data_IF_488953955874
#
_entry.id   IF_488953955874
#
_cell.length_a   1.000
_cell.length_b   1.000
_cell.length_c   1.000
_cell.angle_alpha   90.00
_cell.angle_beta   90.00
_cell.angle_gamma   90.00
#
_symmetry.space_group_name_H-M   'P 1'
#
loop_
_entity.id
_entity.type
_entity.pdbx_description
1 polymer ?
#
# COMPACT_ATOMS: atom_id res chain seq x y z
N UNK A 1 -53.00 -64.10 36.02
CA UNK A 1 -53.34 -63.03 36.91
C UNK A 1 -52.26 -62.44 37.68
N UNK A 2 -52.18 -61.61 38.15
CA UNK A 2 -52.50 -59.97 37.80
C UNK A 2 -51.76 -59.15 37.25
N UNK A 3 -52.07 -57.81 36.72
CA UNK A 3 -51.46 -56.44 36.41
C UNK A 3 -51.04 -55.88 37.68
N UNK A 4 -49.64 -55.03 37.89
CA UNK A 4 -49.95 -53.51 37.83
C UNK A 4 -48.49 -53.13 37.30
N UNK A 5 -48.07 -52.22 36.67
CA UNK A 5 -47.97 -50.70 35.90
C UNK A 5 -47.04 -49.69 37.11
N UNK A 6 -46.06 -49.55 36.37
CA UNK A 6 -45.23 -47.95 36.37
C UNK A 6 -46.10 -47.27 36.70
N UNK A 7 -45.33 -45.81 37.28
CA UNK A 7 -44.99 -44.64 36.98
C UNK A 7 -43.88 -44.04 36.63
N UNK A 8 -43.45 -43.27 35.87
CA UNK A 8 -42.93 -41.86 36.07
C UNK A 8 -42.14 -40.98 36.94
N UNK A 9 -41.31 -40.81 35.74
CA UNK A 9 -40.72 -38.78 35.57
C UNK A 9 -39.17 -38.47 36.79
N UNK A 10 -38.32 -38.34 35.81
CA UNK A 10 -37.89 -36.94 36.14
C UNK A 10 -36.25 -37.18 35.30
N UNK A 11 -35.87 -37.15 34.12
CA UNK A 11 -35.83 -35.79 33.38
C UNK A 11 -34.15 -35.41 33.85
N UNK A 12 -32.86 -35.68 33.33
CA UNK A 12 -32.73 -34.74 32.31
C UNK A 12 -31.06 -33.84 32.30
N UNK A 13 -30.42 -34.81 31.27
CA UNK A 13 -29.09 -33.75 30.30
C UNK A 13 -28.07 -33.77 31.92
N UNK A 14 -26.83 -33.47 31.09
CA UNK A 14 -25.96 -33.40 29.88
C UNK A 14 -24.79 -34.63 30.05
N UNK A 15 -24.87 -34.89 28.30
CA UNK A 15 -23.57 -35.37 27.50
C UNK A 15 -22.69 -33.68 27.51
N UNK A 16 -21.51 -33.08 27.97
CA UNK A 16 -20.56 -32.36 27.08
C UNK A 16 -20.02 -33.02 26.20
N UNK A 17 -20.47 -33.23 25.11
CA UNK A 17 -19.50 -33.39 23.29
C UNK A 17 -19.10 -32.70 23.46
N UNK A 18 -17.25 -31.42 23.93
CA UNK A 18 -16.54 -31.09 23.22
C UNK A 18 -16.60 -31.20 21.76
N UNK A 19 -17.40 -31.18 20.62
CA UNK A 19 -17.60 -30.77 19.60
C UNK A 19 -16.60 -29.37 19.36
N UNK A 20 -15.37 -29.69 19.29
CA UNK A 20 -14.32 -28.56 18.79
C UNK A 20 -15.15 -27.88 17.87
N UNK A 21 -14.99 -26.44 17.99
CA UNK A 21 -15.83 -25.99 16.59
C UNK A 21 -14.23 -25.53 15.91
N UNK A 22 -14.39 -26.25 14.95
CA UNK A 22 -13.75 -26.53 13.67
C UNK A 22 -14.58 -25.69 12.53
N UNK A 23 -15.22 -24.04 12.77
CA UNK A 23 -15.83 -23.22 12.43
C UNK A 23 -15.17 -23.25 11.10
N UNK A 24 -15.83 -23.89 9.68
CA UNK A 24 -15.05 -24.10 8.74
C UNK A 24 -15.50 -22.62 7.85
N UNK A 25 -14.24 -21.75 8.27
CA UNK A 25 -13.94 -20.71 7.07
C UNK A 25 -14.93 -20.48 5.73
N UNK A 26 -15.95 -20.12 5.68
CA UNK A 26 -16.57 -20.09 4.35
C UNK A 26 -16.00 -19.49 3.58
N UNK A 27 -15.68 -19.71 2.10
CA UNK A 27 -14.88 -18.80 1.09
C UNK A 27 -15.49 -17.48 1.11
N UNK A 28 -16.47 -16.93 1.73
CA UNK A 28 -16.86 -16.05 1.82
C UNK A 28 -15.78 -14.59 3.24
N UNK A 29 -15.97 -15.64 3.93
CA UNK A 29 -15.52 -15.29 5.41
C UNK A 29 -13.92 -14.82 5.05
N UNK A 30 -13.21 -15.76 4.02
CA UNK A 30 -11.92 -15.44 3.84
C UNK A 30 -11.64 -14.51 2.67
N UNK A 31 -12.59 -14.07 1.81
CA UNK A 31 -12.61 -13.22 1.13
C UNK A 31 -12.71 -11.89 1.84
N UNK A 32 -13.47 -11.84 2.78
CA UNK A 32 -13.75 -10.57 4.03
C UNK A 32 -12.43 -9.71 4.35
N UNK A 33 -11.70 -11.05 5.17
CA UNK A 33 -10.30 -11.04 5.58
C UNK A 33 -9.14 -10.82 4.58
N UNK A 34 -8.83 -11.14 3.51
CA UNK A 34 -7.98 -10.32 2.47
C UNK A 34 -8.47 -9.34 1.87
N UNK A 35 -9.56 -8.75 2.26
CA UNK A 35 -10.03 -7.96 1.55
C UNK A 35 -9.87 -6.66 2.60
N UNK A 36 -10.07 -6.96 3.96
CA UNK A 36 -9.82 -6.15 5.09
C UNK A 36 -8.10 -5.74 5.31
N UNK A 37 -7.38 -6.82 4.98
CA UNK A 37 -6.01 -7.17 4.86
C UNK A 37 -5.02 -6.44 3.86
N UNK A 38 -5.69 -6.33 2.66
CA UNK A 38 -5.64 -5.61 1.65
C UNK A 38 -5.61 -3.95 1.39
N UNK A 39 -5.24 -3.41 2.07
CA UNK A 39 -5.45 -2.06 2.56
C UNK A 39 -4.25 -1.61 1.23
N UNK A 40 -4.25 -0.23 1.29
CA UNK A 40 -3.40 0.80 0.72
C UNK A 40 -1.70 0.34 1.63
N UNK A 41 -1.89 0.60 2.68
CA UNK A 41 -0.38 0.34 3.62
C UNK A 41 0.35 -0.77 3.24
N UNK A 42 -0.54 -1.96 3.18
CA UNK A 42 0.11 -3.41 2.77
C UNK A 42 0.32 -3.68 1.58
N UNK A 43 -0.23 -2.92 0.17
CA UNK A 43 -0.40 -3.14 -0.78
C UNK A 43 0.38 -1.88 -1.61
N UNK A 44 1.67 -1.23 -0.69
CA UNK A 44 2.93 -0.88 -1.31
C UNK A 44 3.02 -0.32 -2.87
N UNK A 45 3.72 -1.85 -3.81
CA UNK A 45 3.85 -1.62 -4.74
C UNK A 45 2.91 -1.95 -5.77
N UNK A 46 1.76 -1.82 -5.32
CA UNK A 46 0.49 -1.92 -6.46
C UNK A 46 0.28 -0.12 -6.75
N UNK A 47 0.58 0.68 -4.90
CA UNK A 47 0.40 1.94 -4.89
C UNK A 47 1.19 2.90 -5.89
N UNK A 48 2.50 2.32 -5.59
CA UNK A 48 3.44 3.02 -6.41
C UNK A 48 2.87 2.94 -8.15
N UNK A 49 2.51 1.75 -8.75
CA UNK A 49 2.67 1.42 -9.85
C UNK A 49 1.44 2.98 -10.58
N UNK A 50 0.17 2.97 -9.63
CA UNK A 50 -0.57 3.91 -9.72
C UNK A 50 0.25 5.49 -9.39
N UNK A 51 1.31 5.83 -8.50
CA UNK A 51 1.76 6.50 -8.93
C UNK A 51 2.40 6.81 -10.21
N UNK A 52 3.11 5.73 -10.61
CA UNK A 52 4.20 6.31 -11.51
C UNK A 52 3.46 6.47 -12.98
N UNK A 53 1.78 5.87 -13.00
CA UNK A 53 0.91 6.01 -14.18
C UNK A 53 0.63 7.27 -14.16
N UNK A 54 0.17 8.19 -12.29
CA UNK A 54 0.15 9.31 -12.23
C UNK A 54 0.87 10.27 -12.83
N UNK A 55 2.36 10.20 -12.63
CA UNK A 55 2.87 11.06 -13.25
C UNK A 55 3.61 10.82 -14.10
N UNK A 56 3.17 10.00 -15.05
CA UNK A 56 4.07 9.48 -16.68
C UNK A 56 3.13 10.38 -17.44
N UNK A 57 1.20 10.16 -16.98
CA UNK A 57 0.90 10.24 -17.92
C UNK A 57 -0.69 11.50 -17.13
N UNK A 58 0.19 12.43 -16.11
CA UNK A 58 -0.88 13.22 -15.85
C UNK A 58 -1.80 12.74 -14.94
N UNK A 59 -3.18 13.08 -14.27
CA UNK A 59 -4.06 12.47 -13.63
C UNK A 59 -4.98 13.03 -14.87
N UNK A 60 -5.17 11.41 -15.75
CA UNK A 60 -6.19 11.48 -16.31
C UNK A 60 -7.60 11.00 -16.07
N UNK A 61 -8.01 10.44 -14.68
CA UNK A 61 -9.18 10.44 -14.30
C UNK A 61 -8.95 8.79 -13.12
N UNK A 62 -10.25 8.69 -12.45
CA UNK A 62 -9.84 7.14 -12.09
C UNK A 62 -10.09 5.80 -12.57
N UNK A 63 -9.67 4.79 -12.09
CA UNK A 63 -9.42 3.94 -12.91
C UNK A 63 -10.24 2.30 -11.96
N UNK A 64 -10.34 1.36 -12.55
CA UNK A 64 -10.77 -0.02 -12.06
C UNK A 64 -10.29 -1.12 -12.68
N UNK A 65 -9.01 -1.69 -12.11
CA UNK A 65 -8.80 -2.78 -12.53
C UNK A 65 -9.58 -4.07 -11.88
N UNK A 66 -9.46 -4.87 -12.57
CA UNK A 66 -10.16 -6.32 -12.17
C UNK A 66 -9.53 -7.75 -12.34
N UNK A 67 -8.54 -7.75 -11.18
CA UNK A 67 -7.47 -8.84 -11.13
C UNK A 67 -7.87 -10.18 -9.90
N UNK A 68 -6.97 -11.07 -10.72
CA UNK A 68 -6.79 -12.43 -10.15
C UNK A 68 -5.60 -12.74 -9.61
N UNK A 69 -5.72 -13.37 -8.60
CA UNK A 69 -4.54 -13.68 -8.01
C UNK A 69 -4.38 -14.71 -7.02
N UNK A 70 -3.46 -15.55 -6.58
CA UNK A 70 -3.15 -16.80 -5.65
C UNK A 70 -2.82 -15.90 -4.11
N UNK A 71 -3.16 -16.09 -3.17
CA UNK A 71 -2.50 -16.07 -1.62
C UNK A 71 -1.59 -17.11 -1.63
N UNK A 72 -0.21 -17.47 -1.12
CA UNK A 72 -0.04 -18.74 -0.96
C UNK A 72 -0.17 -18.38 1.04
N UNK A 73 0.39 -20.33 1.03
CA UNK A 73 0.69 -20.21 2.55
C UNK A 73 1.47 -19.03 3.49
N UNK A 74 1.92 -18.63 3.08
CA UNK A 74 2.98 -17.46 3.17
C UNK A 74 2.73 -15.82 3.11
N UNK A 75 1.34 -15.56 2.63
CA UNK A 75 0.24 -14.67 2.73
C UNK A 75 1.12 -13.84 1.93
N UNK A 76 2.04 -14.52 0.81
CA UNK A 76 2.35 -13.95 -0.60
C UNK A 76 1.47 -13.81 -1.27
N UNK A 77 0.95 -12.73 -2.52
CA UNK A 77 0.48 -12.67 -3.94
C UNK A 77 1.51 -13.39 -4.60
N UNK A 78 0.56 -13.55 -5.99
CA UNK A 78 1.34 -15.09 -6.71
C UNK A 78 0.40 -15.24 -7.85
N UNK A 79 1.16 -15.40 -9.36
CA UNK A 79 0.43 -15.51 -10.26
C UNK A 79 -0.69 -14.57 -10.42
N UNK A 80 -0.76 -12.95 -10.53
CA UNK A 80 -1.67 -11.98 -10.79
C UNK A 80 -1.71 -11.43 -12.05
N UNK A 81 -3.19 -11.56 -12.43
CA UNK A 81 -3.30 -11.45 -13.52
C UNK A 81 -4.40 -10.43 -13.69
N UNK A 82 -4.14 -9.28 -14.22
CA UNK A 82 -5.68 -8.25 -14.68
C UNK A 82 -6.23 -8.79 -15.60
N UNK A 83 -7.61 -8.51 -15.19
CA UNK A 83 -8.50 -9.03 -16.61
C UNK A 83 -8.89 -7.69 -16.98
N UNK A 84 -9.47 -7.04 -16.42
CA UNK A 84 -10.14 -5.89 -17.31
C UNK A 84 -9.03 -4.42 -16.34
N UNK A 85 -8.71 -3.13 -17.22
CA UNK A 85 -7.95 -1.98 -16.42
C UNK A 85 -9.02 -1.18 -17.12
N UNK A 86 -9.98 -0.27 -16.74
CA UNK A 86 -10.89 0.63 -17.36
C UNK A 86 -10.84 2.17 -16.75
N UNK A 87 -10.89 2.97 -17.32
CA UNK A 87 -11.70 4.15 -16.38
C UNK A 87 -12.51 4.62 -16.38
N UNK A 88 -13.23 4.76 -14.73
CA UNK A 88 -14.69 5.48 -14.03
C UNK A 88 -15.27 5.92 -14.57
N UNK A 89 -14.61 6.95 -15.67
CA UNK A 89 -15.69 8.10 -16.03
C UNK A 89 -15.27 7.46 -18.26
N UNK A 90 -16.14 6.86 -18.67
CA UNK A 90 -17.03 6.42 -19.83
C UNK A 90 -16.56 7.48 -20.93
N UNK A 91 -16.17 8.73 -20.68
CA UNK A 91 -15.95 9.90 -21.21
C UNK A 91 -14.60 10.08 -21.83
N UNK A 92 -13.38 9.22 -20.85
CA UNK A 92 -11.93 9.36 -20.83
C UNK A 92 -11.11 9.17 -22.36
N UNK A 93 -10.53 9.94 -23.08
CA UNK A 93 -10.15 9.19 -24.13
C UNK A 93 -9.33 7.82 -23.83
N UNK A 94 -9.40 7.07 -25.09
CA UNK A 94 -9.03 5.98 -25.20
C UNK A 94 -7.07 5.88 -24.92
N UNK A 95 -6.88 5.31 -24.82
CA UNK A 95 -5.37 5.24 -24.60
C UNK A 95 -5.05 3.86 -23.82
N UNK A 96 -3.49 3.90 -24.12
CA UNK A 96 -3.22 2.55 -23.99
C UNK A 96 -2.68 2.51 -22.87
N UNK A 97 -3.34 1.47 -21.84
CA UNK A 97 -2.77 1.04 -20.40
C UNK A 97 -2.10 0.01 -20.13
N UNK A 98 -1.26 -0.62 -21.50
CA UNK A 98 -0.42 -1.49 -21.31
C UNK A 98 0.99 -1.69 -20.11
N UNK A 99 1.13 -0.44 -20.60
CA UNK A 99 2.24 -0.44 -19.12
C UNK A 99 1.64 -0.45 -17.60
N UNK A 100 0.68 0.27 -17.57
CA UNK A 100 0.17 0.05 -16.50
C UNK A 100 -0.38 -1.01 -15.99
N UNK A 101 -1.09 -2.04 -16.88
CA UNK A 101 -1.61 -2.98 -16.62
C UNK A 101 -0.40 -3.95 -16.39
N UNK A 102 0.70 -4.22 -16.89
CA UNK A 102 1.89 -5.05 -16.37
C UNK A 102 2.73 -4.38 -15.48
N UNK A 103 2.54 -3.32 -15.18
CA UNK A 103 3.09 -2.54 -13.73
C UNK A 103 2.59 -3.19 -12.42
N UNK A 104 0.66 -3.40 -12.44
CA UNK A 104 -0.18 -3.92 -11.39
C UNK A 104 -0.07 -5.39 -11.47
N UNK A 105 0.54 -6.11 -12.10
CA UNK A 105 0.24 -7.58 -12.00
C UNK A 105 2.04 -8.15 -11.39
N UNK A 106 2.78 -7.54 -12.04
CA UNK A 106 4.19 -7.19 -11.16
C UNK A 106 4.01 -6.78 -9.80
N UNK A 107 3.65 -5.58 -9.53
CA UNK A 107 3.68 -4.99 -7.94
C UNK A 107 2.89 -6.05 -7.24
N UNK A 108 1.49 -6.79 -8.13
CA UNK A 108 0.72 -7.63 -6.99
C UNK A 108 1.54 -8.64 -6.67
N UNK A 109 2.84 -9.50 -7.38
CA UNK A 109 3.49 -10.70 -7.47
C UNK A 109 4.11 -10.28 -6.26
N UNK A 110 4.86 -9.22 -5.38
CA UNK A 110 5.53 -8.36 -4.92
C UNK A 110 4.82 -8.34 -2.91
N UNK A 111 2.98 -7.91 -3.80
CA UNK A 111 2.48 -8.02 -1.73
C UNK A 111 3.19 -9.29 -1.45
N UNK A 112 3.10 -9.02 -0.08
CA UNK A 112 3.26 -10.00 1.48
C UNK A 112 2.21 -9.83 2.28
N UNK A 113 1.32 -10.03 2.40
CA UNK A 113 0.27 -9.76 3.90
C UNK A 113 1.11 -9.20 5.09
N UNK A 114 0.52 -8.74 6.11
CA UNK A 114 1.16 -8.81 7.51
C UNK A 114 0.39 -10.15 7.76
N UNK A 115 1.22 -10.70 8.92
CA UNK A 115 0.00 -12.04 9.92
C UNK A 115 0.00 -11.06 11.26
N UNK A 116 0.30 -10.17 11.28
CA UNK A 116 -0.38 -9.62 12.56
C UNK A 116 -0.78 -8.21 12.30
N UNK A 117 -1.70 -7.81 12.82
CA UNK A 117 -2.56 -6.14 12.91
C UNK A 117 -1.43 -4.95 13.25
N UNK A 118 -0.93 -4.36 12.25
CA UNK A 118 -0.24 -3.03 12.70
C UNK A 118 -1.21 -1.93 12.39
N UNK A 119 -0.26 -0.82 12.17
CA UNK A 119 -0.62 0.81 11.86
C UNK A 119 -1.47 0.82 10.17
N UNK A 120 -0.71 -0.42 9.14
CA UNK A 120 -1.56 -0.53 7.97
C UNK A 120 -2.76 -0.86 7.63
N UNK A 121 -2.90 -1.90 8.71
CA UNK A 121 -4.32 -2.87 8.70
C UNK A 121 -4.69 -3.80 9.51
N UNK A 122 -5.18 -4.75 9.57
CA UNK A 122 -5.52 -6.27 10.23
C UNK A 122 -4.40 -6.86 9.17
N UNK A 123 -3.98 -8.04 9.94
CA UNK A 123 -3.28 -9.14 9.42
C UNK A 123 -3.88 -9.53 8.69
N UNK A 124 -3.43 -10.72 7.74
CA UNK A 124 -4.25 -11.62 7.14
C UNK A 124 -3.05 -12.95 7.28
N UNK A 125 -3.76 -14.17 7.99
CA UNK A 125 -3.38 -15.72 8.03
C UNK A 125 -3.95 -16.80 7.45
N UNK A 126 -3.19 -17.73 6.56
CA UNK A 126 -4.01 -18.83 6.31
C UNK A 126 -3.56 -19.89 5.95
N UNK A 127 -3.65 -21.08 6.29
CA UNK A 127 -3.06 -22.48 6.61
C UNK A 127 -2.67 -23.17 5.16
N UNK A 128 -3.97 -22.73 4.18
CA UNK A 128 -3.98 -23.15 2.47
C UNK A 128 -4.14 -22.32 2.13
N UNK A 129 -3.29 -21.74 0.53
CA UNK A 129 -3.56 -20.72 -0.20
C UNK A 129 -4.96 -21.04 -0.77
N UNK A 130 -5.21 -19.59 -1.20
CA UNK A 130 -6.68 -18.79 -1.75
C UNK A 130 -6.61 -18.44 -2.93
N UNK A 131 -7.02 -18.91 -4.16
CA UNK A 131 -7.22 -18.25 -5.04
C UNK A 131 -8.42 -16.98 -5.07
N UNK A 132 -8.08 -16.15 -5.64
CA UNK A 132 -9.09 -14.93 -4.91
C UNK A 132 -9.22 -14.36 -6.79
N UNK A 133 -10.90 -14.51 -7.12
CA UNK A 133 -11.35 -13.84 -8.48
C UNK A 133 -11.74 -12.17 -8.37
N UNK A 134 -11.93 -11.81 -9.29
CA UNK A 134 -12.47 -10.57 -10.17
C UNK A 134 -12.50 -9.72 -8.79
N UNK A 135 -11.45 -9.64 -8.00
CA UNK A 135 -10.89 -8.45 -7.17
C UNK A 135 -10.49 -6.74 -7.66
N UNK A 136 -11.51 -6.17 -7.31
CA UNK A 136 -11.55 -4.63 -7.75
C UNK A 136 -10.78 -4.26 -7.53
N UNK A 137 -9.77 -3.33 -8.06
CA UNK A 137 -8.55 -2.43 -7.67
C UNK A 137 -9.30 -0.71 -7.84
N UNK A 138 -10.09 0.00 -7.10
CA UNK A 138 -10.34 1.57 -7.58
C UNK A 138 -9.04 2.22 -7.02
N UNK A 139 -8.35 2.78 -8.23
CA UNK A 139 -7.44 4.10 -8.22
C UNK A 139 -8.09 4.98 -8.62
N UNK A 140 -8.16 5.70 -7.29
CA UNK A 140 -8.98 7.27 -7.22
C UNK A 140 -7.62 8.29 -6.94
N UNK A 141 -8.34 9.46 -7.35
CA UNK A 141 -7.73 10.68 -7.19
C UNK A 141 -7.97 11.43 -6.07
N UNK A 142 -7.56 12.60 -5.85
CA UNK A 142 -7.16 13.34 -4.72
C UNK A 142 -8.43 13.95 -3.57
N UNK A 143 -9.46 13.81 -4.73
CA UNK A 143 -10.82 14.94 -4.01
C UNK A 143 -11.17 14.60 -2.50
N UNK A 144 -11.17 15.38 -1.77
CA UNK A 144 -11.33 15.58 -0.67
C UNK A 144 -13.22 14.53 0.04
N UNK A 145 -13.95 14.79 -0.73
CA UNK A 145 -15.24 14.28 -0.58
C UNK A 145 -15.41 12.74 -1.14
N UNK A 146 -14.66 12.42 -1.88
CA UNK A 146 -14.56 11.23 -2.38
C UNK A 146 -13.48 10.24 -1.75
N UNK A 147 -12.49 11.09 -0.64
CA UNK A 147 -12.01 10.07 0.02
C UNK A 147 -12.72 9.95 1.26
N UNK A 148 -13.80 10.36 1.78
CA UNK A 148 -14.80 10.35 2.44
C UNK A 148 -15.46 8.99 2.19
N UNK A 149 -15.75 9.66 1.18
CA UNK A 149 -17.07 8.13 0.44
C UNK A 149 -15.87 6.76 0.13
N UNK A 150 -14.95 7.35 -0.28
CA UNK A 150 -13.92 5.89 -0.37
C UNK A 150 -13.78 5.14 0.64
N UNK A 151 -13.30 5.71 2.02
CA UNK A 151 -13.05 5.11 3.42
C UNK A 151 -14.22 4.71 3.79
N UNK A 152 -15.47 4.77 3.76
CA UNK A 152 -16.44 4.11 3.85
C UNK A 152 -16.70 3.36 2.66
N UNK A 153 -16.08 2.96 2.03
CA UNK A 153 -16.18 1.92 0.74
C UNK A 153 -14.98 1.48 0.32
N UNK A 154 -15.06 0.14 1.57
CA UNK A 154 -14.26 -1.05 1.36
C UNK A 154 -13.04 -1.00 1.22
N UNK A 155 -12.24 -1.88 1.65
CA UNK A 155 -10.63 -2.09 1.38
C UNK A 155 -10.34 -2.79 -0.02
N UNK A 156 -10.81 -2.29 -0.82
CA UNK A 156 -10.28 -2.83 -2.57
C UNK A 156 -10.10 -1.40 -3.08
N UNK A 157 -10.02 0.10 -2.59
CA UNK A 157 -9.73 1.10 -2.98
C UNK A 157 -8.27 1.50 -2.58
N UNK A 158 -7.52 1.35 -3.51
CA UNK A 158 -6.12 1.82 -3.15
C UNK A 158 -6.25 3.40 -4.02
N UNK A 159 -6.06 3.93 -3.09
CA UNK A 159 -6.23 5.29 -3.05
C UNK A 159 -4.30 5.93 -3.03
N UNK A 160 -4.29 6.93 -4.24
CA UNK A 160 -2.70 7.16 -4.87
C UNK A 160 -2.38 8.19 -3.16
N UNK A 161 -0.88 8.09 -3.34
CA UNK A 161 -0.14 8.66 -2.02
C UNK A 161 -0.14 9.89 -1.30
N UNK A 162 -0.96 10.60 -1.81
CA UNK A 162 -1.42 11.82 -1.32
C UNK A 162 -2.37 11.32 -0.24
N UNK A 163 -2.73 9.98 0.05
CA UNK A 163 -3.70 9.70 0.69
C UNK A 163 -3.47 10.23 2.13
N UNK A 164 -1.59 9.36 2.59
CA UNK A 164 -0.79 10.19 4.00
C UNK A 164 0.20 10.47 3.84
N UNK A 165 0.43 11.59 3.54
CA UNK A 165 1.29 12.33 3.39
C UNK A 165 2.58 12.94 4.05
N UNK A 166 2.33 12.40 5.48
CA UNK A 166 3.85 11.79 6.17
C UNK A 166 4.26 10.68 6.11
N UNK A 167 3.87 9.27 5.48
CA UNK A 167 4.97 7.93 5.12
C UNK A 167 5.92 7.93 4.31
N UNK A 168 5.51 9.36 3.15
CA UNK A 168 6.57 9.47 2.58
C UNK A 168 6.26 7.83 1.35
N UNK A 169 6.98 7.78 0.12
CA UNK A 169 6.98 6.48 -0.41
C UNK A 169 6.28 6.98 -1.73
N UNK A 170 7.62 7.03 -2.61
CA UNK A 170 7.58 6.12 -4.02
C UNK A 170 8.63 5.19 -3.14
N UNK A 171 8.07 3.50 -3.57
CA UNK A 171 9.68 2.63 -3.91
C UNK A 171 9.50 2.67 -5.39
N UNK A 172 10.53 3.87 -5.75
CA UNK A 172 10.84 4.08 -7.17
C UNK A 172 11.42 2.46 -7.48
N UNK A 173 11.13 1.62 -8.33
CA UNK A 173 11.56 0.63 -9.07
C UNK A 173 11.78 0.89 -10.26
N UNK A 174 13.91 0.56 -10.78
CA UNK A 174 14.53 0.31 -9.90
C UNK A 174 15.24 1.60 -8.92
N UNK A 175 16.01 1.20 -8.01
CA UNK A 175 16.32 2.40 -7.08
C UNK A 175 17.03 3.63 -8.17
N UNK A 176 17.18 4.67 -7.42
CA UNK A 176 18.03 5.95 -8.53
C UNK A 176 19.44 5.76 -7.98
N UNK A 177 20.33 6.59 -8.36
CA UNK A 177 21.33 6.85 -7.71
C UNK A 177 21.71 7.99 -7.05
N UNK A 178 22.41 8.15 -6.03
CA UNK A 178 22.69 9.12 -5.04
C UNK A 178 22.55 10.75 -6.09
N UNK A 179 23.46 10.78 -7.12
CA UNK A 179 24.11 12.11 -8.18
C UNK A 179 22.50 11.97 -8.48
N UNK A 180 21.61 11.19 -9.30
CA UNK A 180 20.59 11.46 -10.11
C UNK A 180 19.56 12.28 -8.97
N UNK A 181 19.43 11.50 -7.83
CA UNK A 181 18.80 12.23 -7.49
C UNK A 181 19.04 13.52 -6.57
N UNK A 182 20.28 14.07 -6.58
CA UNK A 182 20.36 15.16 -6.13
C UNK A 182 20.28 16.14 -7.61
N UNK A 183 20.23 15.88 -8.55
CA UNK A 183 20.23 16.27 -9.40
C UNK A 183 18.41 16.94 -9.49
N UNK A 184 17.80 15.72 -9.90
CA UNK A 184 16.08 16.20 -9.77
C UNK A 184 16.17 16.89 -8.46
N UNK A 185 16.40 16.71 -7.47
CA UNK A 185 15.65 17.59 -6.05
C UNK A 185 16.34 18.97 -6.57
N UNK A 186 17.79 19.31 -7.07
CA UNK A 186 17.98 20.41 -7.66
C UNK A 186 17.26 21.14 -8.80
N UNK A 187 16.93 20.63 -9.14
CA UNK A 187 15.99 21.24 -10.48
C UNK A 187 14.50 21.31 -10.13
N UNK A 188 14.15 20.55 -9.48
CA UNK A 188 12.55 20.65 -8.80
C UNK A 188 12.78 22.69 -8.12
N UNK A 189 14.07 22.46 -7.07
CA UNK A 189 14.52 23.14 -6.64
C UNK A 189 14.32 24.95 -7.31
N UNK A 190 15.13 24.48 -8.50
CA UNK A 190 15.04 25.63 -9.64
C UNK A 190 14.11 26.18 -9.97
N UNK A 191 13.24 25.30 -10.54
CA UNK A 191 11.68 25.72 -11.19
C UNK A 191 10.42 25.20 -10.17
N UNK A 192 10.12 25.90 -9.18
CA UNK A 192 9.30 25.65 -8.27
C UNK A 192 7.87 25.91 -9.20
N UNK A 193 7.14 25.33 -8.60
CA UNK A 193 5.11 25.11 -8.72
C UNK A 193 4.76 26.61 -8.35
N UNK A 194 4.08 27.24 -9.56
CA UNK A 194 3.44 28.34 -9.83
C UNK A 194 2.50 28.86 -8.41
N UNK A 195 3.12 29.24 -7.26
CA UNK A 195 2.44 29.55 -6.21
C UNK A 195 0.76 30.13 -6.16
N UNK A 196 0.38 30.28 -7.26
CA UNK A 196 -1.01 31.04 -7.19
C UNK A 196 -1.56 29.58 -7.84
N UNK A 197 -1.12 28.47 -7.66
CA UNK A 197 -1.77 27.33 -8.01
C UNK A 197 -1.12 26.19 -7.18
N UNK A 198 -2.58 26.57 -5.42
CA UNK A 198 -2.46 25.58 -4.58
C UNK A 198 -1.88 24.27 -4.39
N UNK A 199 -2.62 23.49 -5.35
CA UNK A 199 -2.64 21.97 -5.69
C UNK A 199 -1.00 21.77 -6.38
N UNK A 200 -0.58 22.35 -7.78
CA UNK A 200 0.58 22.13 -7.91
C UNK A 200 1.57 22.21 -6.99
N UNK A 201 1.46 23.53 -6.04
CA UNK A 201 2.32 23.62 -4.88
C UNK A 201 2.95 22.59 -4.07
N UNK A 202 1.66 21.87 -3.35
CA UNK A 202 1.30 20.73 -2.54
C UNK A 202 1.66 19.48 -3.39
N UNK A 203 1.57 19.23 -4.63
CA UNK A 203 2.21 18.58 -5.48
C UNK A 203 3.96 18.20 -5.65
N UNK A 204 4.67 19.69 -5.63
CA UNK A 204 5.78 19.59 -5.85
C UNK A 204 6.31 19.63 -4.44
N UNK A 205 5.63 20.04 -3.35
CA UNK A 205 6.43 19.35 -2.07
C UNK A 205 6.44 17.95 -1.57
N UNK A 206 5.26 17.04 -2.11
CA UNK A 206 5.42 15.89 -1.62
C UNK A 206 6.07 15.75 -2.25
N UNK A 207 6.26 15.95 -3.64
CA UNK A 207 7.42 14.99 -4.28
C UNK A 207 8.59 15.49 -4.10
N UNK A 208 9.48 16.60 -3.78
CA UNK A 208 10.55 16.95 -3.31
C UNK A 208 10.64 16.24 -1.82
N UNK A 209 9.61 15.64 -1.53
CA UNK A 209 9.79 15.47 0.20
C UNK A 209 9.98 13.81 -0.01
N UNK A 210 9.52 13.14 -0.87
CA UNK A 210 9.82 11.33 -1.32
C UNK A 210 11.17 11.56 -1.88
N UNK A 211 11.10 12.52 -2.72
CA UNK A 211 12.73 12.54 -3.77
C UNK A 211 13.92 12.67 -2.22
N UNK A 212 14.05 13.21 -1.00
CA UNK A 212 14.59 13.81 -0.23
C UNK A 212 14.60 12.56 0.52
N UNK A 213 13.21 11.90 1.68
CA UNK A 213 13.33 10.05 1.90
C UNK A 213 14.51 8.85 0.93
N UNK A 214 14.27 9.31 -0.09
CA UNK A 214 14.73 7.77 -0.86
C UNK A 214 16.72 8.56 -0.59
N UNK A 215 16.80 9.77 -1.25
CA UNK A 215 18.24 9.73 -0.95
C UNK A 215 18.84 9.46 -0.15
N UNK A 216 17.69 10.27 1.52
CA UNK A 216 18.45 9.83 2.52
C UNK A 216 18.68 8.05 2.89
N UNK A 217 17.77 7.38 2.64
CA UNK A 217 17.89 5.88 2.50
C UNK A 217 18.76 5.81 1.59
N UNK A 218 19.08 5.76 0.24
CA UNK A 218 20.58 5.31 -0.35
C UNK A 218 21.23 6.40 0.01
N UNK A 219 21.83 6.88 0.92
CA UNK A 219 22.85 7.45 1.67
C UNK A 219 23.68 7.00 2.66
N UNK A 220 22.07 6.20 3.29
CA UNK A 220 22.43 5.14 4.44
C UNK A 220 22.68 3.64 4.19
N UNK A 221 21.92 2.92 2.98
CA UNK A 221 22.63 2.21 2.35
C UNK A 221 24.05 2.12 1.74
N UNK A 222 24.19 3.28 0.94
CA UNK A 222 26.03 3.42 0.85
C UNK A 222 26.58 3.43 1.95
N UNK A 223 26.63 4.34 3.01
CA UNK A 223 27.35 4.35 4.35
C UNK A 223 27.81 2.99 5.01
N UNK A 224 26.64 1.99 4.89
CA UNK A 224 26.79 0.85 5.33
C UNK A 224 27.84 0.06 4.64
N UNK A 225 28.42 0.29 3.42
CA UNK A 225 29.21 -0.28 2.49
C UNK A 225 30.31 0.22 3.32
N UNK A 226 30.85 -1.35 3.63
CA UNK A 226 32.49 -1.40 4.71
C UNK A 226 33.68 -1.06 3.87
N UNK A 227 33.67 -1.27 2.26
CA UNK A 227 34.90 -0.61 1.34
C UNK A 227 35.26 0.45 0.99
N UNK A 228 34.52 1.25 1.71
CA UNK A 228 34.38 2.46 1.35
C UNK A 228 35.94 3.79 2.00
N UNK A 229 36.10 4.35 1.50
CA UNK A 229 37.43 5.14 2.29
C UNK A 229 36.67 6.30 3.17
N UNK A 230 37.80 6.13 3.85
CA UNK A 230 37.20 7.09 5.29
C UNK A 230 36.77 8.78 4.96
N UNK A 231 37.62 9.10 4.29
CA UNK A 231 37.19 10.67 3.30
C UNK A 231 36.09 10.55 2.78
N UNK A 232 35.93 9.67 1.90
CA UNK A 232 34.13 9.86 1.25
C UNK A 232 33.25 9.26 2.56
N UNK A 233 33.38 8.32 3.47
CA UNK A 233 32.15 7.99 4.70
C UNK A 233 32.34 9.15 5.10
N UNK A 234 33.00 10.68 5.35
CA UNK A 234 32.94 11.72 6.23
C UNK A 234 31.96 12.62 5.25
N UNK A 235 31.99 12.67 3.89
CA UNK A 235 31.44 13.27 2.78
C UNK A 235 30.10 13.07 2.65
N UNK A 236 29.58 11.85 2.62
CA UNK A 236 28.60 10.82 2.82
C UNK A 236 27.58 11.08 3.94
N UNK A 237 28.03 11.11 5.35
CA UNK A 237 28.08 11.35 6.27
C UNK A 237 27.34 13.00 6.38
N UNK A 238 27.98 14.24 6.23
CA UNK A 238 27.53 15.18 6.20
C UNK A 238 26.53 15.48 5.17
N UNK A 239 26.24 14.72 4.09
CA UNK A 239 25.21 14.96 3.10
C UNK A 239 23.85 13.73 3.36
N UNK A 240 24.31 12.68 4.08
CA UNK A 240 23.20 12.91 4.90
C UNK A 240 22.72 13.04 5.77
N UNK A 241 23.29 13.83 6.20
CA UNK A 241 22.97 14.47 7.39
C UNK A 241 21.72 15.94 6.79
N UNK A 242 22.15 16.44 5.62
CA UNK A 242 21.62 17.15 5.09
C UNK A 242 20.59 16.87 4.53
N UNK A 243 20.53 15.81 3.59
CA UNK A 243 19.00 15.22 3.41
C UNK A 243 17.79 15.16 4.39
N UNK A 244 18.28 14.48 5.59
CA UNK A 244 17.75 14.30 6.89
C UNK A 244 16.98 15.69 7.32
N UNK A 245 17.81 16.48 7.51
CA UNK A 245 17.23 18.11 7.79
C UNK A 245 16.24 18.60 6.56
N UNK A 246 16.65 18.34 5.41
CA UNK A 246 15.76 18.83 4.01
C UNK A 246 14.25 17.99 4.23
N UNK A 247 14.84 17.09 4.42
CA UNK A 247 13.17 15.89 4.07
C UNK A 247 12.73 16.34 5.34
N UNK A 248 13.02 16.78 6.76
CA UNK A 248 12.46 17.35 8.07
C UNK A 248 11.81 18.43 7.90
N UNK A 249 12.39 19.51 6.97
CA UNK A 249 12.08 20.73 6.51
C UNK A 249 10.60 20.87 5.71
N UNK A 250 10.73 20.00 4.85
CA UNK A 250 9.71 19.43 3.65
C UNK A 250 8.45 19.02 4.72
N UNK A 251 8.95 17.60 5.43
CA UNK A 251 7.56 17.51 6.16
C UNK A 251 6.82 18.54 6.93
N UNK A 252 7.46 19.21 8.01
CA UNK A 252 6.87 20.31 8.54
C UNK A 252 5.99 21.35 7.42
N UNK A 253 6.41 20.96 6.15
CA UNK A 253 5.83 22.62 5.83
C UNK A 253 4.44 21.32 4.51
N UNK A 254 4.47 19.94 4.80
CA UNK A 254 3.52 19.47 4.01
C UNK A 254 2.39 18.86 5.01
N UNK A 255 2.96 19.19 6.50
CA UNK A 255 1.67 19.03 7.54
C UNK A 255 2.23 17.45 8.54
N UNK A 256 3.71 17.54 8.11
CA UNK A 256 3.88 16.30 8.73
C UNK A 256 4.84 16.51 10.02
N UNK A 257 4.22 15.96 10.95
CA UNK A 257 4.81 16.22 12.32
C UNK A 257 6.15 15.56 12.22
N UNK A 258 7.24 16.24 12.98
CA UNK A 258 8.37 15.93 12.65
C UNK A 258 8.93 14.10 12.44
N UNK A 259 9.41 13.40 12.33
CA UNK A 259 9.36 12.41 12.37
C UNK A 259 10.76 12.51 13.39
N UNK A 260 10.52 12.04 14.90
CA UNK A 260 11.48 12.30 15.63
C UNK A 260 12.74 10.98 14.97
N UNK A 261 13.79 11.21 15.50
CA UNK A 261 14.67 9.71 15.56
C UNK A 261 14.21 9.35 16.60
N UNK A 262 13.96 8.64 16.63
CA UNK A 262 13.87 7.16 17.34
C UNK A 262 15.76 7.19 17.93
N UNK A 263 15.60 7.38 19.85
CA UNK A 263 16.57 7.72 20.66
C UNK A 263 17.72 6.33 20.87
#
# INVERSE_FOLDING_TARGET
MIRTLSPQSFARLLAITTLGLCSCATPRDRAAEIVAAATAGHMKPVVACWEKEHETSGFQGEYIAVVDFEIGGNEHFRNASVKSLEPVDNGAPSRDLTEFRSCIEKALDEVELPTETDAGGPGYSAVFGVSVHNYRIAFVGDQAGRREEADGRQAHVLIGPRADRCQGLYTYNPPRDSSTLFTEIALMTSKPANPQDKDAVARELQRMYDLQLELAARLEADLANSSLPAVNRKRLVDALEAAKRETSATAERIGCGAVRPEK
#
